data_IF_518974351104
#
_entry.id   IF_518974351104
#
_cell.length_a   1.000
_cell.length_b   1.000
_cell.length_c   1.000
_cell.angle_alpha   90.00
_cell.angle_beta   90.00
_cell.angle_gamma   90.00
#
_symmetry.space_group_name_H-M   'P 1'
#
loop_
_entity.id
_entity.type
_entity.pdbx_description
1 polymer ?
#
# COMPACT_ATOMS: atom_id res chain seq x y z
N UNK A 1 13.16 -2.91 25.30
CA UNK A 1 14.10 -2.79 24.58
C UNK A 1 13.30 -1.91 22.99
N UNK A 2 12.80 -2.57 22.52
CA UNK A 2 11.67 -2.48 20.77
C UNK A 2 10.82 -1.32 21.25
N UNK A 3 9.82 -0.87 22.14
CA UNK A 3 9.03 0.09 22.23
C UNK A 3 9.70 1.47 22.68
N UNK A 4 10.95 1.06 23.18
CA UNK A 4 11.55 2.52 23.74
C UNK A 4 12.26 3.04 22.63
N UNK A 5 12.81 2.48 21.06
CA UNK A 5 13.27 2.74 19.87
C UNK A 5 12.68 2.93 19.40
N UNK A 6 11.24 2.32 19.38
CA UNK A 6 10.25 3.00 18.28
C UNK A 6 9.96 4.26 18.80
N UNK A 7 9.76 4.73 20.07
CA UNK A 7 8.76 5.64 20.83
C UNK A 7 10.61 7.60 20.09
N UNK A 8 11.38 6.33 20.35
CA UNK A 8 12.41 7.47 20.16
C UNK A 8 12.72 7.61 18.77
N UNK A 9 12.75 6.84 17.14
CA UNK A 9 11.88 7.17 16.32
C UNK A 9 10.98 7.82 15.84
N UNK A 10 10.44 8.33 16.52
CA UNK A 10 8.39 9.12 16.47
C UNK A 10 8.97 10.29 16.83
N UNK A 11 9.52 10.23 17.71
CA UNK A 11 9.96 11.67 18.72
C UNK A 11 11.02 12.28 17.82
N UNK A 12 12.01 11.63 17.44
CA UNK A 12 13.04 12.66 16.47
C UNK A 12 12.53 12.34 15.23
N UNK A 13 11.46 11.44 14.14
CA UNK A 13 10.77 11.84 13.03
C UNK A 13 9.97 12.97 13.01
N UNK A 14 9.04 13.52 14.07
CA UNK A 14 8.45 14.60 14.41
C UNK A 14 8.93 15.51 15.09
N UNK A 15 9.95 15.85 16.13
CA UNK A 15 10.32 17.11 16.93
C UNK A 15 11.48 17.38 15.73
N UNK A 16 11.88 16.66 14.42
CA UNK A 16 13.48 17.56 13.79
C UNK A 16 12.54 18.24 13.21
N UNK A 17 11.45 18.44 12.28
CA UNK A 17 11.27 19.52 11.85
C UNK A 17 10.58 20.62 12.15
N UNK A 18 10.54 21.05 13.92
CA UNK A 18 10.08 22.17 14.99
C UNK A 18 11.16 22.74 15.14
N UNK A 19 12.22 22.07 15.30
CA UNK A 19 13.95 22.35 16.25
C UNK A 19 14.37 23.86 14.92
N UNK A 20 14.53 25.22 15.65
CA UNK A 20 15.19 26.06 15.17
C UNK A 20 16.78 25.73 14.82
N UNK A 21 17.02 25.29 13.50
CA UNK A 21 17.85 24.44 12.64
C UNK A 21 18.42 25.09 11.78
N UNK A 22 18.47 26.93 11.50
CA UNK A 22 18.84 27.54 10.26
C UNK A 22 18.86 26.63 8.62
N UNK A 23 19.53 26.90 8.10
CA UNK A 23 19.71 26.34 6.65
C UNK A 23 20.97 25.26 6.88
N UNK A 24 21.00 24.55 7.86
CA UNK A 24 22.63 23.69 8.12
C UNK A 24 22.10 22.34 7.44
N UNK A 25 22.43 22.00 6.45
CA UNK A 25 21.89 20.59 5.75
C UNK A 25 22.93 19.78 6.72
N UNK A 26 23.91 19.74 7.46
CA UNK A 26 24.33 19.07 8.44
C UNK A 26 23.69 18.11 9.80
N UNK A 27 23.17 19.15 9.91
CA UNK A 27 21.31 18.68 11.00
C UNK A 27 20.59 17.91 10.86
N UNK A 28 19.77 18.00 9.49
CA UNK A 28 19.03 17.25 8.83
C UNK A 28 19.61 15.62 8.07
N UNK A 29 21.35 15.37 8.32
CA UNK A 29 21.23 14.48 7.71
C UNK A 29 21.70 13.80 9.10
N UNK A 30 22.22 14.39 9.61
CA UNK A 30 22.49 13.74 11.54
C UNK A 30 21.12 13.29 12.04
N UNK A 31 20.07 13.84 11.52
CA UNK A 31 18.88 13.52 12.08
C UNK A 31 18.46 12.05 11.31
N UNK A 32 18.55 11.84 10.42
CA UNK A 32 18.43 11.13 9.13
C UNK A 32 19.25 9.73 9.74
N UNK A 33 20.53 9.92 9.50
CA UNK A 33 21.36 9.01 10.11
C UNK A 33 21.27 8.05 11.75
N UNK A 34 20.83 9.01 12.68
CA UNK A 34 20.13 8.56 13.97
C UNK A 34 18.73 7.66 13.82
N UNK A 35 18.15 7.68 12.62
CA UNK A 35 16.95 7.03 12.14
C UNK A 35 17.26 6.20 11.87
N UNK A 36 18.15 5.73 10.86
CA UNK A 36 18.70 4.79 9.93
C UNK A 36 19.31 3.97 11.07
N UNK A 37 19.98 4.17 11.84
CA UNK A 37 20.96 3.81 13.08
C UNK A 37 19.37 2.91 13.68
N UNK A 38 18.53 3.70 14.27
CA UNK A 38 17.31 3.10 15.16
C UNK A 38 16.23 2.46 14.43
N UNK A 39 16.28 2.71 13.13
CA UNK A 39 15.71 1.56 11.99
C UNK A 39 16.54 -0.20 12.28
N UNK A 40 17.83 0.40 12.09
CA UNK A 40 18.85 -1.08 11.45
C UNK A 40 18.35 -1.89 13.16
N UNK A 41 18.36 -0.59 14.52
CA UNK A 41 18.30 -1.57 15.46
C UNK A 41 16.75 -2.37 15.74
N UNK A 42 16.09 -1.78 15.15
CA UNK A 42 14.78 -2.26 15.75
C UNK A 42 14.68 -3.12 14.44
N UNK A 43 15.07 -3.84 13.57
CA UNK A 43 15.11 -4.76 12.77
C UNK A 43 15.36 -5.60 13.35
N UNK A 44 16.71 -5.93 14.35
CA UNK A 44 17.25 -6.72 15.10
C UNK A 44 16.57 -6.85 15.71
N UNK A 45 15.25 -6.60 16.75
CA UNK A 45 14.06 -6.70 17.42
C UNK A 45 13.33 -7.22 17.43
N UNK A 46 12.15 -8.24 17.40
CA UNK A 46 10.95 -8.42 17.72
C UNK A 46 9.84 -8.41 18.15
N UNK A 47 8.51 -8.30 17.86
CA UNK A 47 7.58 -7.73 18.24
C UNK A 47 6.87 -8.80 18.72
N UNK A 48 7.31 -10.32 18.86
CA UNK A 48 7.12 -11.37 19.67
C UNK A 48 6.16 -12.38 18.61
N UNK A 49 5.56 -12.02 17.69
CA UNK A 49 4.91 -13.12 16.49
C UNK A 49 5.15 -12.27 14.78
N UNK A 50 5.04 -13.28 14.33
CA UNK A 50 5.15 -13.19 12.68
C UNK A 50 4.35 -11.78 12.24
N UNK A 51 2.91 -12.23 12.62
CA UNK A 51 1.86 -10.64 12.14
C UNK A 51 2.65 -9.56 12.68
N UNK A 52 3.03 -9.41 13.63
CA UNK A 52 3.10 -8.53 14.53
C UNK A 52 4.57 -7.91 13.78
N UNK A 53 5.49 -8.21 13.66
CA UNK A 53 7.14 -8.15 12.93
C UNK A 53 6.46 -7.76 11.76
N UNK A 54 5.85 -8.56 10.81
CA UNK A 54 5.40 -7.83 9.88
C UNK A 54 4.40 -6.53 9.37
N UNK A 55 3.62 -6.42 10.47
CA UNK A 55 3.07 -5.19 10.25
C UNK A 55 4.13 -3.99 10.94
N UNK A 56 4.87 -3.96 11.62
CA UNK A 56 5.93 -3.48 12.40
C UNK A 56 6.68 -2.69 11.08
N UNK A 57 7.02 -3.49 9.89
CA UNK A 57 7.94 -3.78 9.37
C UNK A 57 7.10 -2.48 8.13
N UNK A 58 6.01 -3.01 7.92
CA UNK A 58 5.12 -2.16 6.91
C UNK A 58 4.94 -0.57 7.63
N UNK A 59 5.25 -0.55 8.45
CA UNK A 59 4.59 1.00 9.34
C UNK A 59 6.10 1.65 9.30
N UNK A 60 7.05 0.99 9.45
CA UNK A 60 8.32 1.73 10.07
C UNK A 60 9.48 2.72 8.58
N UNK A 61 9.41 1.32 7.62
CA UNK A 61 10.17 1.08 6.36
C UNK A 61 9.62 2.37 5.47
N UNK A 62 8.79 2.72 5.27
CA UNK A 62 7.92 4.05 4.59
C UNK A 62 7.94 5.10 4.81
N UNK A 63 8.21 5.09 6.43
CA UNK A 63 8.50 6.23 7.63
C UNK A 63 9.99 6.86 7.34
N UNK A 64 11.18 5.56 7.58
CA UNK A 64 12.06 5.75 6.86
C UNK A 64 12.28 6.86 5.27
N UNK A 65 11.60 6.08 4.75
CA UNK A 65 11.16 6.54 3.34
C UNK A 65 11.48 8.14 3.50
N UNK A 66 10.35 8.26 3.67
CA UNK A 66 9.65 10.06 4.17
C UNK A 66 10.45 10.55 4.90
N UNK A 67 11.04 9.96 5.87
CA UNK A 67 12.61 10.84 6.71
C UNK A 67 13.73 11.16 5.56
N UNK A 68 14.08 10.71 4.98
CA UNK A 68 14.84 10.55 3.65
C UNK A 68 14.34 11.62 2.88
N UNK A 69 13.13 11.15 2.12
CA UNK A 69 12.23 12.40 1.52
C UNK A 69 12.62 14.06 2.11
N UNK A 70 12.10 14.19 3.02
CA UNK A 70 12.10 15.21 3.96
C UNK A 70 13.36 15.88 4.67
N UNK A 71 14.37 15.28 5.21
CA UNK A 71 15.58 15.65 5.46
C UNK A 71 16.92 15.46 4.93
N UNK A 72 16.66 14.85 3.82
CA UNK A 72 17.75 14.71 2.83
C UNK A 72 17.73 15.19 0.88
N UNK A 73 16.67 14.69 0.90
CA UNK A 73 16.47 15.40 -0.55
C UNK A 73 15.56 17.03 -0.45
N UNK A 74 14.62 17.23 0.36
CA UNK A 74 14.16 18.29 0.05
C UNK A 74 13.72 18.74 1.65
N UNK A 75 15.00 19.16 2.27
CA UNK A 75 14.73 19.23 3.39
C UNK A 75 14.35 21.16 3.82
N UNK A 76 14.21 22.00 2.39
CA UNK A 76 13.42 23.38 2.52
C UNK A 76 12.14 23.07 2.40
N UNK A 77 12.19 22.20 1.26
CA UNK A 77 10.10 22.49 0.71
C UNK A 77 9.25 21.84 1.98
N UNK A 78 9.66 21.58 2.77
CA UNK A 78 8.33 20.71 4.02
C UNK A 78 8.26 21.50 4.97
N UNK A 79 9.12 23.32 4.53
CA UNK A 79 8.34 24.16 5.97
C UNK A 79 7.25 25.15 5.31
N UNK A 80 7.19 24.93 3.83
CA UNK A 80 6.22 25.68 3.26
C UNK A 80 4.74 25.28 3.37
N UNK A 81 3.91 25.77 4.84
CA UNK A 81 2.55 25.16 4.97
C UNK A 81 1.78 25.56 4.20
N UNK A 82 0.31 24.99 4.27
CA UNK A 82 -0.45 24.88 3.33
C UNK A 82 -0.88 26.75 3.18
N UNK A 83 -0.67 26.48 1.74
CA UNK A 83 -1.10 28.04 1.39
C UNK A 83 -3.07 28.74 1.78
N UNK A 84 -3.76 26.99 2.07
CA UNK A 84 -5.17 27.53 1.64
C UNK A 84 -5.59 27.36 3.30
N UNK A 85 -4.79 27.36 4.38
CA UNK A 85 -5.24 27.74 5.76
C UNK A 85 -4.54 28.52 6.68
N UNK A 86 -3.37 29.11 5.48
CA UNK A 86 -2.77 30.02 6.12
C UNK A 86 -3.10 31.39 6.77
N UNK A 87 -4.17 31.71 6.03
CA UNK A 87 -4.94 33.04 6.33
C UNK A 87 -5.81 33.62 7.75
N UNK A 88 -6.25 32.21 7.91
CA UNK A 88 -7.23 32.10 8.94
C UNK A 88 -6.68 31.91 10.53
N UNK A 89 -5.69 31.02 10.08
CA UNK A 89 -4.57 30.87 11.40
C UNK A 89 -4.01 31.15 11.81
N UNK A 90 -3.12 32.17 11.06
CA UNK A 90 -1.89 33.40 11.78
C UNK A 90 -2.69 34.16 12.06
N UNK A 91 -3.65 34.84 12.01
CA UNK A 91 -4.61 35.64 13.61
C UNK A 91 -4.47 35.45 14.95
N UNK A 92 -4.36 34.10 14.99
CA UNK A 92 -4.67 33.54 16.54
C UNK A 92 -3.95 33.08 17.06
N UNK A 93 -2.29 33.38 16.74
CA UNK A 93 -1.50 32.78 17.40
C UNK A 93 -0.19 33.68 18.27
N UNK A 94 -0.52 33.89 18.95
CA UNK A 94 0.60 35.24 19.47
C UNK A 94 0.43 33.87 21.18
N UNK A 95 1.91 33.32 21.20
CA UNK A 95 1.83 33.04 23.07
C UNK A 95 2.45 31.49 22.61
N UNK A 96 2.11 31.26 23.62
CA UNK A 96 2.66 29.34 24.37
C UNK A 96 1.68 28.52 23.23
N UNK A 97 0.77 28.92 22.93
CA UNK A 97 -0.01 27.94 21.98
C UNK A 97 1.02 27.66 20.23
N UNK A 98 2.12 28.34 20.10
CA UNK A 98 2.89 28.03 18.89
C UNK A 98 3.89 26.64 19.28
N UNK A 99 4.05 26.35 19.93
CA UNK A 99 4.89 24.98 20.55
C UNK A 99 3.87 23.63 20.13
N UNK A 100 2.85 23.79 20.73
CA UNK A 100 1.71 22.61 20.62
C UNK A 100 1.84 22.77 19.05
N UNK A 101 1.07 23.80 18.52
CA UNK A 101 0.55 24.19 17.18
C UNK A 101 1.71 23.92 16.07
N UNK A 102 2.99 23.52 16.30
CA UNK A 102 4.09 23.45 15.81
C UNK A 102 4.17 22.19 15.62
N UNK A 103 3.99 21.54 17.06
CA UNK A 103 4.08 19.97 16.88
C UNK A 103 2.98 19.32 16.45
N UNK A 104 1.65 19.53 16.57
CA UNK A 104 0.86 18.84 15.59
C UNK A 104 0.64 19.51 14.46
N UNK A 105 1.29 20.36 13.43
CA UNK A 105 1.19 20.45 12.29
C UNK A 105 2.91 19.53 12.01
N UNK A 106 3.72 18.93 12.62
CA UNK A 106 4.66 18.34 12.33
C UNK A 106 4.36 16.95 11.94
N UNK A 107 3.52 16.55 13.26
CA UNK A 107 2.86 15.55 13.84
C UNK A 107 1.56 15.00 12.60
N UNK A 108 1.53 16.17 11.42
CA UNK A 108 0.81 15.92 10.71
C UNK A 108 1.05 15.84 9.49
N UNK A 109 1.62 16.58 8.97
CA UNK A 109 3.21 16.53 7.78
C UNK A 109 3.79 15.19 7.91
N UNK A 110 4.41 14.74 9.09
CA UNK A 110 5.00 13.45 9.01
C UNK A 110 4.03 12.35 8.55
N UNK A 111 2.74 12.46 9.56
CA UNK A 111 2.07 10.99 9.45
C UNK A 111 1.09 11.01 8.59
N UNK A 112 0.45 11.93 7.39
CA UNK A 112 -0.31 12.42 6.58
C UNK A 112 0.52 11.51 5.37
N UNK A 113 0.08 10.20 4.73
CA UNK A 113 0.56 9.74 3.56
C UNK A 113 1.03 10.24 2.51
N UNK A 114 -0.50 10.93 2.07
CA UNK A 114 -0.59 11.47 0.96
C UNK A 114 -0.28 13.32 0.50
N UNK A 115 0.02 14.16 1.59
CA UNK A 115 0.11 15.44 1.76
C UNK A 115 -1.47 16.23 1.37
N UNK A 116 -2.51 15.40 2.34
CA UNK A 116 -3.54 16.26 1.77
C UNK A 116 -3.16 17.53 2.36
N UNK A 117 -4.07 18.95 1.61
CA UNK A 117 -3.75 19.83 1.65
C UNK A 117 -2.38 20.52 1.98
N UNK A 118 -1.61 19.89 1.40
CA UNK A 118 -0.12 20.51 1.63
C UNK A 118 0.76 20.94 0.12
N UNK A 119 1.38 21.61 -0.45
CA UNK A 119 2.16 21.81 -1.27
C UNK A 119 2.43 20.92 -2.10
N UNK A 120 2.69 19.65 -1.54
CA UNK A 120 3.14 18.42 -1.95
C UNK A 120 1.86 17.10 -1.81
N UNK A 121 0.65 17.50 -2.01
CA UNK A 121 -0.50 16.64 -2.16
C UNK A 121 0.36 16.15 -3.28
N UNK A 122 -0.30 14.29 -3.24
CA UNK A 122 0.07 13.66 -4.49
C UNK A 122 -0.94 13.87 -5.49
N UNK A 123 -1.31 13.45 -6.70
CA UNK A 123 -2.09 13.53 -7.37
C UNK A 123 -3.05 12.54 -7.30
N UNK A 124 -4.56 12.57 -7.81
CA UNK A 124 -5.38 11.80 -7.35
C UNK A 124 -6.00 11.44 -6.07
N UNK A 125 -5.85 12.12 -5.45
CA UNK A 125 -6.58 11.98 -3.89
C UNK A 125 -8.34 12.07 -4.34
N UNK A 126 -8.52 10.70 -3.76
CA UNK A 126 -10.40 11.00 -3.62
C UNK A 126 -11.00 11.76 -2.44
N UNK A 127 -10.93 13.04 -2.44
CA UNK A 127 -12.14 14.12 -1.97
C UNK A 127 -13.34 13.57 -1.90
N UNK A 128 -13.91 13.09 -0.60
CA UNK A 128 -15.23 13.74 -0.41
C UNK A 128 -15.70 14.94 -0.78
N UNK A 129 -17.05 14.84 -1.38
CA UNK A 129 -17.29 16.34 -1.10
C UNK A 129 -17.98 16.78 0.40
N UNK A 130 -18.13 18.01 0.46
CA UNK A 130 -18.58 19.05 1.64
C UNK A 130 -19.44 17.71 2.79
N UNK A 131 -19.22 16.65 3.51
CA UNK A 131 -19.70 16.01 4.12
C UNK A 131 -19.52 16.68 5.66
N UNK A 132 -21.19 16.81 6.37
CA UNK A 132 -21.11 17.28 7.67
C UNK A 132 -19.91 16.04 8.24
N UNK A 133 -19.91 16.33 9.70
CA UNK A 133 -19.15 15.62 10.53
C UNK A 133 -20.03 14.53 11.15
N UNK A 134 -21.39 14.39 11.19
CA UNK A 134 -21.96 13.43 11.49
C UNK A 134 -22.25 12.66 10.74
N UNK A 135 -22.08 12.88 9.60
CA UNK A 135 -22.23 12.18 7.99
C UNK A 135 -21.07 11.52 8.24
N UNK A 136 -20.26 11.84 8.36
CA UNK A 136 -19.10 11.47 8.04
C UNK A 136 -18.61 10.17 9.12
N UNK A 137 -18.72 10.58 10.18
CA UNK A 137 -18.96 9.62 11.49
C UNK A 137 -19.47 8.40 11.29
N UNK A 138 -20.83 8.53 11.19
CA UNK A 138 -21.84 7.43 10.43
C UNK A 138 -21.54 6.72 9.49
N UNK A 139 -20.59 7.13 8.27
CA UNK A 139 -20.73 6.94 7.09
C UNK A 139 -18.94 5.36 7.44
N UNK A 140 -18.41 6.07 8.38
CA UNK A 140 -17.07 5.38 8.76
C UNK A 140 -17.37 4.15 9.14
N UNK A 141 -18.10 4.68 10.57
CA UNK A 141 -18.32 3.49 11.33
C UNK A 141 -19.16 2.65 11.09
N UNK A 142 -20.07 2.84 10.05
CA UNK A 142 -20.66 1.35 9.24
C UNK A 142 -19.93 0.67 8.23
N UNK A 143 -18.83 1.42 7.54
CA UNK A 143 -17.76 0.83 6.59
C UNK A 143 -16.87 -0.14 7.88
N UNK A 144 -16.63 0.83 8.63
CA UNK A 144 -15.75 -0.43 9.61
C UNK A 144 -16.13 -1.60 10.06
N UNK A 145 -17.26 -1.90 10.62
CA UNK A 145 -18.50 -2.78 11.01
C UNK A 145 -18.61 -3.72 9.75
N UNK A 146 -19.04 -3.20 8.36
CA UNK A 146 -19.04 -4.16 7.53
C UNK A 146 -17.70 -4.61 7.21
N UNK A 147 -16.78 -3.77 7.03
CA UNK A 147 -15.47 -4.40 6.77
C UNK A 147 -14.69 -5.50 8.28
N UNK A 148 -15.11 -5.33 9.69
CA UNK A 148 -14.99 -5.87 10.12
C UNK A 148 -15.59 -7.88 10.22
N UNK A 149 -16.92 -7.34 9.64
CA UNK A 149 -17.57 -8.74 8.97
C UNK A 149 -17.03 -9.53 8.16
N UNK A 150 -16.72 -8.68 7.16
CA UNK A 150 -16.04 -9.10 6.11
C UNK A 150 -14.87 -9.84 6.30
N UNK A 151 -13.97 -9.29 6.63
CA UNK A 151 -12.52 -9.88 7.45
C UNK A 151 -13.18 -11.50 8.01
N UNK A 152 -14.09 -11.38 9.29
CA UNK A 152 -14.37 -12.60 9.72
C UNK A 152 -15.01 -13.21 8.70
N UNK A 153 -15.79 -13.43 7.70
CA UNK A 153 -16.47 -14.10 6.52
C UNK A 153 -14.95 -14.78 5.87
N UNK A 154 -13.77 -14.02 5.79
CA UNK A 154 -13.27 -14.73 4.92
C UNK A 154 -11.82 -15.18 5.61
N UNK A 155 -11.87 -15.63 7.21
CA UNK A 155 -11.07 -15.24 7.99
C UNK A 155 -10.86 -17.03 7.28
N UNK A 156 -11.67 -18.00 7.55
CA UNK A 156 -11.17 -19.57 6.91
C UNK A 156 -11.00 -19.73 5.61
N UNK A 157 -11.41 -18.92 4.36
CA UNK A 157 -10.36 -19.13 3.36
C UNK A 157 -9.06 -18.57 3.28
N UNK A 158 -8.44 -17.94 3.70
CA UNK A 158 -7.12 -17.08 4.14
C UNK A 158 -6.06 -18.45 4.01
N UNK A 159 -4.93 -18.61 3.31
CA UNK A 159 -4.70 -19.33 3.48
C UNK A 159 -3.42 -19.75 4.76
N UNK A 160 -3.45 -20.37 6.03
CA UNK A 160 -2.84 -20.94 6.46
C UNK A 160 -1.16 -21.86 6.49
N UNK A 161 -0.37 -21.91 7.38
CA UNK A 161 0.42 -23.01 7.11
C UNK A 161 0.19 -24.45 6.90
N UNK A 162 -0.97 -24.40 7.95
CA UNK A 162 -1.82 -25.61 8.02
C UNK A 162 -2.62 -26.33 6.93
N UNK A 163 -2.67 -25.09 6.38
CA UNK A 163 -3.64 -25.38 5.36
C UNK A 163 -2.99 -26.26 3.87
N UNK A 164 -1.74 -26.40 3.65
CA UNK A 164 -0.74 -26.63 3.00
C UNK A 164 -0.71 -25.66 1.69
N UNK A 165 0.91 -25.70 0.87
CA UNK A 165 0.91 -24.77 0.06
C UNK A 165 -0.06 -24.81 -1.64
N UNK A 166 -0.11 -23.46 -1.50
CA UNK A 166 -0.59 -23.42 -2.90
C UNK A 166 -0.63 -23.72 -4.33
N UNK A 167 -0.55 -24.97 -4.86
CA UNK A 167 -0.15 -25.65 -5.65
C UNK A 167 -0.28 -24.63 -7.32
N UNK A 168 0.90 -24.51 -8.08
CA UNK A 168 0.88 -24.18 -9.26
C UNK A 168 -0.41 -24.68 -10.29
N UNK A 169 -0.91 -24.10 -10.98
CA UNK A 169 -1.87 -24.76 -12.29
C UNK A 169 -0.81 -25.97 -12.73
N UNK A 170 -1.23 -27.25 -12.85
CA UNK A 170 -0.52 -28.12 -13.57
C UNK A 170 -1.37 -28.53 -14.70
N UNK A 171 -1.39 -27.95 -15.89
CA UNK A 171 -1.41 -28.60 -16.80
C UNK A 171 -0.85 -29.63 -17.37
N UNK A 172 0.09 -30.07 -16.66
CA UNK A 172 0.80 -31.72 -17.71
C UNK A 172 -1.04 -32.45 -17.84
N UNK A 173 -0.66 -33.08 -19.13
CA UNK A 173 -1.08 -33.93 -19.35
C UNK A 173 -1.02 -35.45 -18.58
N UNK A 174 -2.58 -35.82 -18.02
CA UNK A 174 -2.25 -36.71 -16.96
C UNK A 174 -1.45 -37.67 -17.75
N UNK A 175 -0.72 -38.74 -16.65
CA UNK A 175 -0.20 -39.96 -17.03
C UNK A 175 -0.85 -40.79 -17.90
N UNK A 176 -1.23 -40.58 -19.47
CA UNK A 176 -1.82 -41.55 -19.99
C UNK A 176 -2.06 -43.48 -19.68
N UNK A 177 -2.38 -44.12 -18.83
CA UNK A 177 -2.20 -45.24 -18.96
C UNK A 177 -2.91 -46.39 -20.19
N UNK A 178 -1.81 -45.90 -21.08
CA UNK A 178 -2.00 -47.08 -22.53
C UNK A 178 -3.24 -47.02 -23.39
N UNK A 179 -4.29 -47.53 -22.00
CA UNK A 179 -5.89 -48.16 -22.74
C UNK A 179 -6.90 -47.15 -22.43
N UNK A 180 -6.53 -46.09 -22.49
CA UNK A 180 -8.23 -45.02 -22.94
C UNK A 180 -7.91 -44.00 -23.11
N UNK A 181 -7.77 -43.80 -24.90
CA UNK A 181 -7.48 -42.75 -25.87
C UNK A 181 -9.31 -42.14 -25.70
N UNK A 182 -10.24 -42.33 -24.60
CA UNK A 182 -11.18 -41.61 -24.76
C UNK A 182 -11.06 -39.85 -24.54
N UNK A 183 -11.45 -38.96 -25.31
CA UNK A 183 -11.28 -37.52 -25.26
C UNK A 183 -12.02 -36.81 -24.15
N UNK A 184 -13.12 -37.50 -24.35
CA UNK A 184 -14.79 -37.02 -23.21
C UNK A 184 -13.97 -37.58 -21.85
N UNK A 185 -13.17 -38.68 -21.71
CA UNK A 185 -12.37 -38.87 -20.09
C UNK A 185 -11.29 -37.67 -19.77
N UNK A 186 -10.32 -37.46 -20.72
CA UNK A 186 -9.45 -36.30 -21.18
C UNK A 186 -10.03 -34.65 -20.42
N UNK A 187 -10.80 -34.52 -21.38
CA UNK A 187 -12.21 -33.11 -20.87
C UNK A 187 -12.61 -33.27 -19.17
N UNK A 188 -13.12 -34.19 -19.02
CA UNK A 188 -13.82 -34.38 -17.81
C UNK A 188 -12.79 -34.09 -16.48
N UNK A 189 -11.38 -34.71 -16.57
CA UNK A 189 -10.53 -34.96 -16.12
C UNK A 189 -9.83 -33.56 -16.15
N UNK A 190 -9.31 -32.84 -17.15
CA UNK A 190 -8.94 -31.42 -17.14
C UNK A 190 -9.77 -30.00 -16.25
N UNK A 191 -10.84 -30.41 -16.14
CA UNK A 191 -12.14 -30.19 -15.67
C UNK A 191 -11.71 -30.29 -14.27
N UNK A 192 -11.94 -31.05 -13.63
CA UNK A 192 -11.88 -31.36 -12.18
C UNK A 192 -10.60 -30.74 -11.90
N UNK A 193 -9.19 -30.84 -12.49
CA UNK A 193 -7.79 -30.27 -12.14
C UNK A 193 -8.31 -28.65 -11.79
N UNK A 194 -8.68 -27.81 -12.76
CA UNK A 194 -8.51 -26.88 -13.02
C UNK A 194 -10.12 -26.17 -12.05
N UNK A 195 -11.09 -27.47 -11.50
CA UNK A 195 -12.08 -26.51 -10.36
C UNK A 195 -11.07 -26.91 -9.15
N UNK A 196 -10.51 -28.04 -8.63
CA UNK A 196 -9.24 -28.45 -7.79
C UNK A 196 -8.69 -27.14 -7.55
N UNK A 197 -7.91 -25.95 -8.76
CA UNK A 197 -7.03 -25.22 -7.93
C UNK A 197 -7.42 -24.41 -7.96
N UNK A 198 -9.01 -24.00 -8.76
CA UNK A 198 -9.51 -22.91 -8.53
C UNK A 198 -10.27 -22.65 -6.84
N UNK A 199 -10.26 -23.61 -6.40
CA UNK A 199 -11.11 -23.77 -5.29
C UNK A 199 -9.85 -23.50 -3.94
N UNK A 200 -9.00 -24.28 -4.53
CA UNK A 200 -7.22 -24.84 -2.93
C UNK A 200 -6.53 -23.53 -3.02
N UNK A 201 -6.39 -23.05 -4.66
CA UNK A 201 -5.30 -21.62 -4.83
C UNK A 201 -5.72 -20.37 -5.06
N UNK A 202 -6.64 -20.82 -5.81
CA UNK A 202 -6.90 -19.43 -6.28
C UNK A 202 -7.94 -18.37 -5.64
N UNK A 203 -9.26 -19.20 -4.75
CA UNK A 203 -10.12 -18.92 -4.18
C UNK A 203 -9.29 -18.57 -2.72
N UNK A 204 -8.35 -19.18 -1.91
CA UNK A 204 -7.89 -18.58 -1.22
C UNK A 204 -6.62 -17.35 -1.31
N UNK A 205 -6.11 -17.35 -2.26
CA UNK A 205 -5.28 -16.19 -3.10
C UNK A 205 -6.41 -14.83 -2.88
N UNK A 206 -7.23 -14.82 -3.57
CA UNK A 206 -8.35 -13.60 -3.65
C UNK A 206 -8.86 -13.68 -2.09
N UNK A 207 -8.75 -14.48 -1.33
CA UNK A 207 -9.75 -14.11 0.01
C UNK A 207 -8.63 -13.60 0.65
N UNK A 208 -7.12 -13.43 0.77
CA UNK A 208 -5.66 -12.73 0.74
C UNK A 208 -6.17 -11.20 0.60
N UNK A 209 -6.35 -11.42 -0.68
CA UNK A 209 -5.94 -9.91 -1.43
C UNK A 209 -7.07 -9.14 -1.13
N UNK A 210 -7.95 -9.70 -0.54
CA UNK A 210 -9.38 -8.98 -0.34
C UNK A 210 -9.40 -8.20 1.40
N UNK A 211 -8.76 -9.56 1.91
CA UNK A 211 -8.65 -9.26 3.32
C UNK A 211 -7.39 -8.19 3.14
N UNK A 212 -6.38 -7.92 2.27
CA UNK A 212 -5.44 -7.15 2.91
C UNK A 212 -5.61 -5.58 2.32
N UNK A 213 -6.90 -5.95 1.09
CA UNK A 213 -7.36 -4.53 1.04
C UNK A 213 -8.32 -3.61 1.95
N UNK A 214 -9.06 -5.03 2.75
CA UNK A 214 -9.73 -4.48 3.98
C UNK A 214 -9.16 -4.02 5.04
N UNK A 215 -7.52 -4.62 5.21
CA UNK A 215 -6.83 -4.41 6.34
C UNK A 215 -6.57 -2.95 6.35
N UNK A 216 -5.73 -2.26 4.98
CA UNK A 216 -5.31 -1.06 4.41
C UNK A 216 -7.12 0.04 4.98
N UNK A 217 -7.94 -0.39 4.42
CA UNK A 217 -9.02 0.91 4.55
C UNK A 217 -9.70 0.85 6.33
N UNK A 218 -9.02 -0.56 7.15
CA UNK A 218 -9.46 -0.10 8.59
C UNK A 218 -8.15 0.33 9.25
N UNK A 219 -6.78 0.37 9.03
CA UNK A 219 -6.18 1.25 9.68
C UNK A 219 -6.41 2.67 9.65
N UNK A 220 -6.56 3.04 8.09
CA UNK A 220 -6.39 4.42 7.75
C UNK A 220 -7.77 5.23 7.63
N UNK A 221 -8.83 4.55 7.91
CA UNK A 221 -10.09 4.89 8.25
C UNK A 221 -11.01 4.75 10.16
N UNK A 222 -10.22 4.02 10.74
CA UNK A 222 -9.85 3.69 12.36
C UNK A 222 -9.63 4.96 12.76
N UNK A 223 -8.29 5.28 12.62
CA UNK A 223 -7.72 6.56 13.43
C UNK A 223 -8.16 7.94 12.39
N UNK A 224 -8.50 7.77 11.18
CA UNK A 224 -9.24 9.26 10.44
C UNK A 224 -10.94 9.61 11.31
N UNK A 225 -11.07 8.76 11.56
CA UNK A 225 -12.82 8.73 12.28
C UNK A 225 -12.55 8.89 13.86
N UNK A 226 -11.82 8.22 14.40
CA UNK A 226 -11.23 9.03 15.49
C UNK A 226 -10.75 10.42 15.81
N UNK A 227 -9.91 11.06 14.98
CA UNK A 227 -9.18 12.25 14.66
C UNK A 227 -10.61 13.48 14.25
N UNK A 228 -11.26 13.13 13.97
CA UNK A 228 -12.41 14.10 13.40
C UNK A 228 -13.38 13.73 14.67
N UNK A 229 -13.78 12.88 15.31
CA UNK A 229 -14.33 12.89 16.60
C UNK A 229 -14.02 13.80 17.61
N UNK A 230 -12.86 13.57 17.89
CA UNK A 230 -11.78 14.41 18.93
C UNK A 230 -11.63 15.36 18.16
N UNK A 231 -11.95 16.45 17.13
CA UNK A 231 -11.73 17.68 16.52
C UNK A 231 -10.25 18.04 15.95
N UNK A 232 -9.44 16.81 15.44
CA UNK A 232 -8.59 17.24 15.74
C UNK A 232 -8.27 17.37 13.81
N UNK A 233 -8.83 17.12 12.95
CA UNK A 233 -9.26 17.47 11.72
C UNK A 233 -10.62 17.62 10.88
N UNK A 234 -10.55 17.94 10.07
CA UNK A 234 -11.90 18.11 9.49
C UNK A 234 -12.32 16.88 8.64
N UNK A 235 -13.47 16.56 7.92
CA UNK A 235 -13.60 15.48 7.33
C UNK A 235 -12.90 15.70 5.93
N UNK A 236 -12.98 16.96 5.63
CA UNK A 236 -12.51 17.29 3.77
C UNK A 236 -10.84 16.77 4.40
N UNK A 237 -10.40 16.85 5.42
CA UNK A 237 -8.60 16.53 5.34
C UNK A 237 -8.16 14.82 5.46
N UNK A 238 -9.60 13.64 5.58
CA UNK A 238 -9.39 12.64 5.73
C UNK A 238 -9.85 12.02 4.64
N UNK A 239 -9.81 12.26 3.27
CA UNK A 239 -9.90 11.37 1.73
C UNK A 239 -9.50 10.13 1.64
N UNK A 240 -10.97 9.36 1.40
CA UNK A 240 -10.28 8.05 0.80
C UNK A 240 -8.69 7.35 0.88
N UNK A 241 -8.79 6.59 1.64
CA UNK A 241 -7.24 5.76 1.16
C UNK A 241 -6.67 5.26 0.08
N UNK A 242 -8.30 4.76 -0.56
CA UNK A 242 -8.26 4.11 -1.78
C UNK A 242 -8.78 4.48 -3.19
N UNK A 243 -8.47 4.76 -4.43
CA UNK A 243 -9.07 5.33 -5.27
C UNK A 243 -10.13 4.87 -5.75
N UNK A 244 -11.07 5.19 -7.01
CA UNK A 244 -12.43 4.84 -7.03
C UNK A 244 -11.88 3.81 -7.92
N UNK A 245 -12.99 2.34 -8.11
CA UNK A 245 -12.95 1.33 -8.42
C UNK A 245 -13.28 1.62 -10.10
N UNK A 246 -13.72 2.16 -10.74
CA UNK A 246 -13.61 2.87 -11.95
C UNK A 246 -12.29 2.62 -12.58
N UNK A 247 -11.55 3.15 -11.85
CA UNK A 247 -10.19 2.74 -12.62
C UNK A 247 -9.33 2.14 -12.62
N UNK A 248 -9.72 0.88 -12.16
CA UNK A 248 -9.18 -0.51 -12.18
C UNK A 248 -9.40 -1.50 -13.31
N UNK A 249 -9.93 -0.76 -14.30
CA UNK A 249 -10.13 -1.31 -15.75
C UNK A 249 -8.77 -1.38 -16.58
N UNK A 250 -7.43 -0.96 -15.85
CA UNK A 250 -6.34 -1.17 -16.52
C UNK A 250 -5.09 -1.23 -15.18
N UNK A 251 -3.90 -2.56 -15.26
CA UNK A 251 -3.11 -2.48 -14.56
C UNK A 251 -2.54 -0.94 -14.08
N UNK A 252 -2.35 -0.45 -14.64
CA UNK A 252 -2.15 0.89 -14.39
C UNK A 252 -2.71 1.98 -13.93
N UNK A 253 -4.39 2.05 -13.94
CA UNK A 253 -5.39 2.30 -13.11
C UNK A 253 -5.58 1.65 -11.73
N UNK A 254 -5.69 0.48 -11.55
CA UNK A 254 -5.34 0.24 -10.05
C UNK A 254 -4.13 0.68 -9.26
N UNK A 255 -2.66 0.11 -9.80
CA UNK A 255 -1.85 0.65 -9.46
C UNK A 255 -1.40 2.32 -9.33
N UNK A 256 -1.83 2.81 -9.57
CA UNK A 256 -1.85 3.84 -10.67
C UNK A 256 -2.58 5.38 -9.80
N UNK A 257 -4.14 4.77 -9.60
CA UNK A 257 -5.06 5.53 -8.97
C UNK A 257 -5.58 4.86 -7.83
N UNK A 258 -6.09 3.51 -8.14
CA UNK A 258 -7.06 3.01 -6.67
C UNK A 258 -6.56 2.38 -5.79
N UNK A 259 -5.33 1.56 -5.94
CA UNK A 259 -4.51 1.24 -4.82
C UNK A 259 -3.72 2.25 -3.79
N UNK A 260 -3.57 1.87 -2.68
CA UNK A 260 -3.33 3.00 -1.87
C UNK A 260 -1.95 3.69 -2.17
N UNK A 261 -2.31 5.22 -2.33
CA UNK A 261 -0.81 6.07 -2.87
C UNK A 261 0.05 6.34 -1.51
N UNK A 262 -0.01 5.48 -0.29
CA UNK A 262 0.73 5.88 0.82
C UNK A 262 2.21 6.26 0.83
N UNK A 263 2.74 5.46 0.10
CA UNK A 263 4.05 5.68 -0.32
C UNK A 263 4.84 6.60 -1.80
N UNK A 264 3.98 7.06 -2.05
CA UNK A 264 3.75 7.40 -3.86
C UNK A 264 4.91 8.42 -3.62
N UNK A 265 4.99 9.82 -2.84
CA UNK A 265 5.60 10.88 -2.93
C UNK A 265 6.99 10.36 -2.59
N UNK A 266 6.94 9.71 -1.05
CA UNK A 266 9.27 8.99 -0.95
C UNK A 266 9.12 8.58 -2.21
N UNK A 267 8.59 7.57 -2.74
CA UNK A 267 9.00 6.71 -4.15
C UNK A 267 9.36 7.66 -5.25
N UNK A 268 9.09 8.56 -5.42
CA UNK A 268 9.23 9.33 -6.43
C UNK A 268 9.94 10.27 -6.19
N UNK A 269 10.14 10.57 -5.39
CA UNK A 269 11.33 11.64 -4.95
C UNK A 269 12.89 11.46 -4.97
N UNK A 270 12.76 9.70 -4.56
CA UNK A 270 13.91 8.98 -4.66
C UNK A 270 14.22 8.55 -6.07
N UNK A 271 13.07 8.37 -6.99
CA UNK A 271 13.37 8.30 -8.10
C UNK A 271 13.57 9.48 -9.09
N UNK A 272 13.37 10.57 -8.61
CA UNK A 272 13.41 12.14 -9.02
C UNK A 272 15.12 11.98 -8.76
N UNK A 273 15.65 11.84 -7.85
CA UNK A 273 17.41 12.23 -7.28
C UNK A 273 17.80 10.69 -8.01
N UNK A 274 17.58 10.02 -7.99
CA UNK A 274 18.34 8.81 -8.88
C UNK A 274 18.03 9.48 -10.55
N UNK A 275 17.14 9.49 -10.85
CA UNK A 275 17.18 10.08 -12.03
C UNK A 275 17.83 11.05 -12.92
N UNK A 276 17.79 12.37 -11.29
CA UNK A 276 18.56 13.46 -11.88
C UNK A 276 19.82 13.39 -11.76
N UNK A 277 20.19 12.83 -10.56
CA UNK A 277 21.61 13.33 -9.66
C UNK A 277 22.60 11.93 -10.66
N UNK A 278 22.04 10.57 -10.75
CA UNK A 278 22.47 9.48 -11.13
C UNK A 278 23.02 9.04 -12.50
N UNK A 279 21.43 9.10 -13.40
CA UNK A 279 21.36 9.01 -14.85
C UNK A 279 21.40 10.08 -15.88
N UNK A 280 21.35 11.82 -15.28
CA UNK A 280 21.24 12.76 -15.93
C UNK A 280 19.58 12.93 -16.49
N UNK A 281 18.83 12.31 -16.77
CA UNK A 281 17.36 12.42 -16.82
C UNK A 281 16.49 13.21 -16.76
N UNK A 282 16.22 14.31 -17.68
CA UNK A 282 15.31 15.38 -17.72
C UNK A 282 14.40 14.74 -17.22
N UNK A 283 13.81 15.65 -15.88
CA UNK A 283 12.60 15.57 -15.18
C UNK A 283 11.01 15.61 -16.36
N UNK A 284 9.93 14.65 -16.65
CA UNK A 284 8.43 14.71 -16.94
C UNK A 284 8.88 14.15 -18.66
N UNK A 285 10.13 13.28 -18.66
CA UNK A 285 10.46 12.77 -19.70
C UNK A 285 9.98 11.36 -19.57
N UNK A 286 9.78 10.93 -20.59
CA UNK A 286 9.37 9.49 -20.61
C UNK A 286 10.69 8.37 -19.90
N UNK A 287 11.76 8.49 -20.13
CA UNK A 287 12.75 7.72 -18.91
C UNK A 287 12.83 8.19 -17.63
N UNK A 288 12.85 9.08 -17.41
CA UNK A 288 11.69 9.32 -15.87
C UNK A 288 10.71 8.80 -15.66
N UNK A 289 9.59 8.64 -16.52
CA UNK A 289 8.33 8.11 -16.17
C UNK A 289 8.44 6.61 -16.14
N UNK A 290 9.39 5.92 -16.29
CA UNK A 290 9.59 4.57 -16.36
C UNK A 290 10.71 4.16 -15.05
N UNK A 291 11.44 5.06 -14.99
CA UNK A 291 12.70 5.03 -14.07
C UNK A 291 11.97 5.15 -12.80
N UNK A 292 10.24 6.35 -12.45
CA UNK A 292 9.69 5.92 -11.28
C UNK A 292 8.73 4.50 -11.48
N UNK A 293 8.46 4.02 -11.86
CA UNK A 293 7.70 3.25 -12.27
C UNK A 293 8.54 2.08 -11.48
N UNK A 294 9.70 1.95 -12.16
CA UNK A 294 10.61 0.70 -11.80
C UNK A 294 11.12 0.63 -10.17
N UNK A 295 11.39 1.79 -10.02
CA UNK A 295 12.22 1.93 -8.47
C UNK A 295 10.39 2.22 -7.20
N UNK A 296 9.55 2.85 -8.25
CA UNK A 296 8.56 2.25 -7.38
C UNK A 296 8.12 0.93 -6.54
N UNK A 297 7.95 0.03 -7.55
CA UNK A 297 7.86 -1.24 -7.79
C UNK A 297 8.60 -1.77 -6.32
N UNK A 298 10.48 -1.57 -7.16
CA UNK A 298 11.43 -2.23 -6.46
C UNK A 298 11.27 -1.48 -4.68
N UNK A 299 11.04 -0.33 -4.85
CA UNK A 299 10.79 0.17 -3.24
C UNK A 299 10.13 -0.77 -2.24
N UNK A 300 8.50 -1.12 -3.19
CA UNK A 300 7.61 -1.57 -2.48
C UNK A 300 7.89 -3.03 -2.55
N UNK A 301 8.25 -3.81 -3.50
CA UNK A 301 8.97 -5.08 -3.40
C UNK A 301 9.93 -5.44 -1.94
N UNK A 302 11.33 -4.16 -1.78
CA UNK A 302 11.70 -4.01 -0.80
C UNK A 302 11.49 -3.99 0.24
N UNK A 303 10.29 -2.84 0.61
CA UNK A 303 9.47 -2.79 1.54
C UNK A 303 8.71 -4.85 1.83
N UNK A 304 8.42 -4.99 1.18
CA UNK A 304 7.34 -6.24 1.67
C UNK A 304 8.98 -7.75 2.03
N UNK A 305 9.73 -7.32 1.17
CA UNK A 305 11.03 -8.23 1.53
C UNK A 305 11.31 -7.92 2.61
N UNK A 306 11.68 -6.57 3.49
CA UNK A 306 12.09 -6.36 4.98
C UNK A 306 10.95 -7.33 6.04
N UNK A 307 9.36 -6.66 5.45
CA UNK A 307 8.52 -7.19 6.39
C UNK A 307 8.76 -9.32 6.42
N UNK A 308 8.62 -9.52 5.60
CA UNK A 308 9.09 -11.37 5.00
C UNK A 308 10.08 -11.36 6.10
N UNK A 309 11.38 -10.84 6.10
CA UNK A 309 12.29 -11.18 6.61
C UNK A 309 12.04 -10.82 7.72
N UNK A 310 11.65 -9.91 8.32
CA UNK A 310 11.19 -10.26 10.24
C UNK A 310 10.28 -10.89 10.27
N UNK A 311 9.27 -11.34 9.98
CA UNK A 311 7.94 -12.14 10.13
C UNK A 311 8.78 -13.48 10.23
N UNK A 312 9.65 -14.02 9.26
CA UNK A 312 10.62 -15.39 8.89
C UNK A 312 11.20 -15.07 10.37
N UNK A 313 11.88 -14.79 10.52
CA UNK A 313 12.44 -14.70 12.09
C UNK A 313 11.88 -14.55 13.59
N UNK A 314 11.12 -14.33 13.57
CA UNK A 314 9.90 -14.19 14.25
C UNK A 314 9.26 -15.48 14.61
N UNK A 315 9.27 -16.03 13.23
CA UNK A 315 8.68 -17.82 13.39
C UNK A 315 9.74 -18.37 13.55
N UNK A 316 11.13 -18.15 13.25
CA UNK A 316 11.84 -19.45 13.53
C UNK A 316 12.02 -18.96 15.20
N UNK A 317 12.32 -17.97 15.87
CA UNK A 317 12.25 -18.13 16.77
C UNK A 317 11.29 -18.72 17.85
N UNK A 318 9.82 -18.36 17.33
CA UNK A 318 8.74 -19.00 18.48
C UNK A 318 8.78 -20.43 18.21
N UNK A 319 9.07 -21.40 17.11
CA UNK A 319 9.26 -22.75 16.68
C UNK A 319 10.39 -23.39 17.42
N UNK A 320 10.79 -22.76 17.83
CA UNK A 320 12.51 -23.25 18.42
C UNK A 320 13.19 -24.41 17.64
N UNK A 321 13.30 -23.69 16.35
CA UNK A 321 13.63 -24.85 15.52
C UNK A 321 15.08 -24.42 15.20
N UNK A 322 15.55 -25.30 16.03
CA UNK A 322 17.26 -25.18 15.60
C UNK A 322 17.41 -25.65 13.90
N UNK A 323 17.82 -24.54 13.13
CA UNK A 323 18.11 -24.32 11.86
C UNK A 323 17.79 -25.30 10.36
N UNK A 324 16.45 -25.23 9.79
CA UNK A 324 16.37 -25.06 8.47
C UNK A 324 16.97 -24.18 7.85
N UNK A 325 18.16 -24.49 7.51
CA UNK A 325 19.08 -23.50 6.18
C UNK A 325 18.09 -23.65 5.00
N UNK A 326 17.42 -21.83 4.71
CA UNK A 326 16.59 -22.12 3.58
C UNK A 326 15.83 -20.88 3.90
N UNK A 327 16.45 -19.42 4.37
CA UNK A 327 15.44 -18.39 4.28
C UNK A 327 15.55 -17.81 3.10
N UNK A 328 16.43 -17.91 2.51
CA UNK A 328 16.84 -17.33 0.93
C UNK A 328 15.64 -17.18 -0.25
N UNK A 329 14.51 -18.18 -0.12
CA UNK A 329 13.81 -18.30 -1.27
C UNK A 329 12.28 -17.38 -1.34
N UNK A 330 11.53 -17.20 -0.23
CA UNK A 330 10.20 -16.46 -0.20
C UNK A 330 10.61 -14.84 -0.29
N UNK A 331 11.86 -14.37 -0.31
CA UNK A 331 12.66 -12.75 -0.32
C UNK A 331 12.48 -13.06 -1.95
N UNK A 332 13.58 -13.48 -2.46
CA UNK A 332 14.01 -13.45 -3.89
C UNK A 332 12.43 -13.08 -4.62
N UNK A 333 11.61 -14.32 -3.84
CA UNK A 333 10.74 -14.51 -5.19
C UNK A 333 9.39 -13.27 -4.94
N UNK A 334 9.45 -12.64 -3.98
CA UNK A 334 8.67 -11.02 -3.98
C UNK A 334 9.41 -10.31 -4.44
N UNK A 335 10.39 -9.74 -4.05
CA UNK A 335 11.56 -8.55 -5.08
C UNK A 335 11.16 -9.08 -6.43
N UNK A 336 11.48 -10.44 -6.92
CA UNK A 336 11.62 -10.56 -8.57
C UNK A 336 10.09 -10.15 -9.12
N UNK A 337 8.96 -10.62 -8.42
CA UNK A 337 7.86 -10.47 -9.15
C UNK A 337 6.96 -9.23 -9.23
N UNK A 338 7.53 -8.72 -8.33
CA UNK A 338 7.26 -6.96 -8.58
C UNK A 338 8.46 -6.26 -9.27
N UNK A 339 9.64 -6.34 -9.54
CA UNK A 339 10.74 -6.71 -10.68
C UNK A 339 9.43 -6.50 -12.16
N UNK A 340 9.42 -8.02 -12.22
CA UNK A 340 8.86 -8.75 -13.15
C UNK A 340 7.61 -8.27 -13.95
N UNK A 341 6.86 -8.04 -12.90
CA UNK A 341 5.83 -6.88 -12.70
C UNK A 341 5.98 -5.61 -13.64
N UNK A 342 6.75 -5.26 -13.26
CA UNK A 342 6.89 -3.71 -13.70
C UNK A 342 7.93 -4.12 -14.73
N UNK A 343 8.28 -5.10 -15.51
CA UNK A 343 9.38 -5.04 -16.70
C UNK A 343 7.68 -6.04 -17.72
N UNK A 344 7.16 -6.02 -17.27
CA UNK A 344 5.57 -7.20 -17.77
C UNK A 344 4.99 -6.04 -18.24
N UNK A 345 4.44 -4.66 -17.09
CA UNK A 345 3.86 -3.31 -17.57
C UNK A 345 4.31 -2.57 -18.45
N UNK A 346 5.75 -2.49 -19.26
CA UNK A 346 6.69 -2.47 -19.97
C UNK A 346 5.93 -2.93 -21.73
N UNK A 347 5.64 -4.06 -21.69
CA UNK A 347 5.62 -4.46 -23.45
C UNK A 347 3.81 -4.62 -23.96
N UNK A 348 2.97 -4.13 -23.00
CA UNK A 348 1.33 -4.31 -23.27
C UNK A 348 0.95 -3.10 -23.35
N UNK A 349 0.60 -2.36 -22.61
CA UNK A 349 -0.92 -1.75 -21.49
C UNK A 349 -0.21 0.11 -21.87
N UNK A 350 0.99 0.91 -22.38
CA UNK A 350 1.75 1.68 -22.15
C UNK A 350 1.56 2.79 -23.12
N UNK A 351 0.98 2.38 -24.73
CA UNK A 351 1.42 3.18 -25.97
C UNK A 351 0.32 3.82 -25.94
N UNK A 352 -0.87 3.47 -25.83
CA UNK A 352 -2.41 4.33 -26.59
C UNK A 352 -2.58 5.70 -25.47
N UNK A 353 -2.59 5.27 -24.05
CA UNK A 353 -2.95 6.37 -22.90
C UNK A 353 -2.34 7.65 -22.64
N UNK A 354 -1.01 7.39 -23.06
CA UNK A 354 0.29 8.73 -22.74
C UNK A 354 -0.35 9.76 -23.78
N UNK A 355 -0.35 8.87 -25.13
CA UNK A 355 -0.90 10.23 -26.39
C UNK A 355 -1.84 11.26 -26.12
N UNK A 356 -3.06 10.05 -24.97
CA UNK A 356 -4.66 10.91 -24.60
C UNK A 356 -3.98 11.93 -24.08
N UNK A 357 -3.06 11.73 -22.66
CA UNK A 357 -3.19 12.56 -21.56
C UNK A 357 -2.15 13.57 -21.48
N UNK A 358 -1.39 13.74 -22.46
CA UNK A 358 -0.39 14.59 -22.78
C UNK A 358 -0.86 15.83 -23.72
N UNK A 359 -1.56 15.57 -24.30
CA UNK A 359 -2.31 16.32 -25.89
C UNK A 359 -2.84 17.15 -24.74
N UNK A 360 -3.90 16.52 -24.13
CA UNK A 360 -5.24 17.76 -23.42
C UNK A 360 -4.75 18.30 -22.26
N UNK A 361 -3.28 18.32 -21.66
CA UNK A 361 -2.65 18.96 -20.27
C UNK A 361 -1.58 20.16 -20.44
N UNK A 362 -1.77 20.89 -21.73
CA UNK A 362 -1.04 21.90 -21.89
C UNK A 362 -1.85 22.78 -20.92
N UNK A 363 -2.67 23.44 -19.66
CA UNK A 363 -3.18 24.18 -19.37
C UNK A 363 -4.63 23.96 -18.66
N UNK A 364 -4.74 23.25 -17.68
CA UNK A 364 -5.52 22.90 -16.68
C UNK A 364 -5.44 22.83 -15.55
N UNK A 365 -6.11 23.76 -14.53
CA UNK A 365 -5.31 23.12 -12.97
C UNK A 365 -6.04 21.82 -12.41
N UNK A 366 -5.48 20.74 -11.98
CA UNK A 366 -5.98 19.51 -11.55
C UNK A 366 -6.77 19.54 -10.63
N UNK A 367 -7.89 20.53 -10.05
CA UNK A 367 -9.15 20.30 -9.14
C UNK A 367 -10.14 19.96 -10.14
N UNK A 368 -10.18 20.20 -11.58
CA UNK A 368 -11.87 20.60 -12.08
C UNK A 368 -11.66 19.21 -12.87
N UNK A 369 -11.03 18.36 -13.28
CA UNK A 369 -11.00 17.12 -13.79
C UNK A 369 -11.64 16.00 -13.57
N UNK A 370 -11.75 15.84 -11.81
CA UNK A 370 -12.40 14.91 -11.85
C UNK A 370 -13.86 15.49 -11.19
N UNK A 371 -14.27 16.59 -11.02
CA UNK A 371 -15.92 16.95 -11.03
C UNK A 371 -16.08 16.77 -12.36
N UNK A 372 -15.37 17.06 -13.08
CA UNK A 372 -16.02 16.79 -14.70
C UNK A 372 -15.77 14.98 -14.77
N UNK A 373 -15.47 14.28 -14.55
CA UNK A 373 -14.80 13.04 -14.53
C UNK A 373 -16.40 12.31 -13.83
N UNK A 374 -17.29 12.70 -12.72
CA UNK A 374 -18.16 12.96 -11.98
C UNK A 374 -19.40 13.09 -12.29
N UNK A 375 -19.21 14.30 -13.17
CA UNK A 375 -20.86 15.08 -13.92
C UNK A 375 -20.82 14.41 -14.73
N UNK A 376 -19.66 13.60 -16.13
CA UNK A 376 -20.02 12.95 -17.13
C UNK A 376 -21.14 11.69 -17.03
N UNK A 377 -20.96 10.89 -15.63
CA UNK A 377 -21.64 9.64 -15.23
C UNK A 377 -23.07 9.93 -15.28
N UNK A 378 -23.59 10.95 -14.78
CA UNK A 378 -25.29 10.77 -14.92
C UNK A 378 -26.02 11.22 -16.39
N UNK A 379 -25.47 10.71 -17.52
CA UNK A 379 -25.69 10.93 -19.05
C UNK A 379 -25.70 9.45 -19.87
N UNK A 380 -24.70 8.70 -19.30
CA UNK A 380 -24.14 7.35 -19.89
C UNK A 380 -24.40 6.05 -19.18
N UNK A 381 -25.80 5.69 -19.24
CA UNK A 381 -26.16 4.35 -18.77
C UNK A 381 -25.10 2.91 -19.81
N UNK A 382 -24.46 3.11 -20.65
CA UNK A 382 -23.95 2.22 -21.47
C UNK A 382 -22.11 1.79 -20.91
N UNK A 383 -22.13 0.69 -20.18
CA UNK A 383 -21.27 0.08 -19.98
C UNK A 383 -20.23 0.20 -21.32
N UNK A 384 -19.29 0.95 -21.51
CA UNK A 384 -18.64 0.58 -22.52
C UNK A 384 -17.86 -1.07 -22.35
N UNK A 385 -17.41 -1.66 -23.52
CA UNK A 385 -17.38 -3.19 -23.59
C UNK A 385 -15.79 -3.13 -23.33
N UNK A 386 -15.09 -1.71 -23.93
CA UNK A 386 -13.76 -1.72 -23.40
C UNK A 386 -13.34 -1.81 -21.50
N UNK A 387 -14.07 -0.96 -20.97
CA UNK A 387 -14.17 -1.41 -19.34
C UNK A 387 -14.37 -3.01 -19.07
N UNK A 388 -15.54 -3.56 -19.38
CA UNK A 388 -15.77 -4.51 -19.15
C UNK A 388 -14.25 -5.59 -19.67
N UNK A 389 -14.00 -5.48 -20.33
CA UNK A 389 -12.55 -6.26 -21.26
C UNK A 389 -11.61 -5.94 -20.27
N UNK A 390 -10.84 -4.59 -20.18
CA UNK A 390 -10.04 -4.13 -18.93
C UNK A 390 -10.46 -4.93 -17.32
N UNK A 391 -11.39 -4.73 -16.68
CA UNK A 391 -11.68 -5.25 -15.90
C UNK A 391 -11.52 -7.04 -15.49
N UNK A 392 -12.12 -7.65 -16.51
CA UNK A 392 -11.56 -9.14 -17.02
C UNK A 392 -9.87 -9.43 -17.43
N UNK A 393 -9.11 -8.40 -18.07
CA UNK A 393 -8.17 -8.29 -17.99
C UNK A 393 -7.04 -8.02 -16.62
N UNK A 394 -7.66 -7.48 -15.75
CA UNK A 394 -6.43 -6.61 -14.52
C UNK A 394 -7.35 -8.01 -13.51
N UNK A 395 -8.47 -8.77 -13.40
CA UNK A 395 -8.60 -9.98 -12.96
C UNK A 395 -8.39 -10.99 -13.14
N UNK A 396 -7.88 -11.40 -14.62
CA UNK A 396 -7.18 -12.75 -14.65
C UNK A 396 -5.46 -12.55 -14.70
N UNK A 397 -4.78 -11.12 -15.15
CA UNK A 397 -3.73 -11.19 -14.47
C UNK A 397 -3.76 -11.01 -13.30
N UNK A 398 -4.02 -10.82 -12.17
CA UNK A 398 -3.95 -10.75 -10.86
C UNK A 398 -4.26 -12.31 -10.39
N UNK A 399 -5.15 -12.94 -11.18
CA UNK A 399 -5.32 -14.53 -10.25
C UNK A 399 -4.07 -15.61 -11.22
N UNK A 400 -3.31 -14.80 -12.10
CA UNK A 400 -1.62 -15.54 -12.54
C UNK A 400 -0.31 -15.26 -11.19
N UNK A 401 -0.60 -14.04 -11.08
CA UNK A 401 0.28 -13.58 -9.98
C UNK A 401 -0.16 -13.38 -8.26
N UNK A 402 -0.76 -12.97 -8.18
CA UNK A 402 -1.43 -13.33 -6.56
C UNK A 402 -0.84 -14.71 -5.73
N UNK A 403 -1.28 -16.09 -6.07
CA UNK A 403 -1.18 -17.25 -6.17
C UNK A 403 0.40 -17.29 -5.48
N UNK A 404 1.71 -17.08 -6.28
CA UNK A 404 2.83 -17.43 -5.49
C UNK A 404 3.34 -16.40 -4.68
N UNK A 405 2.60 -14.82 -5.23
CA UNK A 405 2.87 -13.99 -3.70
C UNK A 405 2.47 -14.62 -2.55
N UNK A 406 0.91 -14.99 -2.59
CA UNK A 406 0.51 -15.34 -1.17
C UNK A 406 1.29 -16.46 -0.91
N UNK A 407 1.43 -17.02 -1.80
CA UNK A 407 2.52 -18.99 -1.40
C UNK A 407 3.66 -18.04 -0.13
N UNK A 408 4.57 -16.93 -1.13
CA UNK A 408 5.16 -16.35 -0.14
C UNK A 408 5.27 -15.72 1.30
N UNK A 409 4.53 -15.32 1.28
CA UNK A 409 3.90 -14.90 2.74
C UNK A 409 2.96 -15.69 3.17
N UNK A 410 2.34 -16.96 3.07
CA UNK A 410 2.10 -18.29 3.75
C UNK A 410 2.99 -18.66 4.38
N UNK A 411 4.46 -19.09 3.75
CA UNK A 411 5.24 -19.56 4.32
C UNK A 411 5.97 -18.92 5.34
N UNK A 412 5.59 -17.38 5.76
CA UNK A 412 6.75 -16.37 6.61
C UNK A 412 5.33 -16.65 8.38
N UNK A 413 4.51 -16.86 8.05
CA UNK A 413 3.99 -17.62 9.29
C UNK A 413 2.39 -16.05 9.66
N UNK A 414 2.62 -15.51 8.94
CA UNK A 414 1.74 -13.98 9.05
C UNK A 414 0.36 -14.58 8.78
N UNK A 415 -0.29 -15.06 8.32
CA UNK A 415 -1.57 -15.75 8.01
C UNK A 415 -1.71 -16.75 8.99
N UNK A 416 -1.16 -17.50 9.66
CA UNK A 416 -1.43 -18.23 10.94
C UNK A 416 -2.02 -17.62 12.32
N UNK A 417 -2.13 -15.69 12.34
CA UNK A 417 -2.91 -15.36 13.08
C UNK A 417 -4.15 -14.85 12.67
N UNK A 418 -4.67 -14.71 14.00
CA UNK A 418 -6.59 -14.57 13.66
C UNK A 418 -6.33 -12.98 13.05
N UNK A 419 -7.30 -12.98 11.53
CA UNK A 419 -7.77 -12.12 10.95
C UNK A 419 -8.53 -11.10 11.88
N UNK A 420 -9.42 -11.70 12.45
CA UNK A 420 -10.06 -10.46 13.10
C UNK A 420 -10.02 -11.18 14.85
N UNK A 421 -9.78 -10.68 15.41
CA UNK A 421 -9.36 -10.61 17.03
C UNK A 421 -10.54 -11.15 18.02
N UNK A 422 -12.12 -10.99 16.99
CA UNK A 422 -13.13 -11.81 17.66
C UNK A 422 -14.01 -12.27 16.90
N UNK A 423 -14.27 -13.16 16.57
CA UNK A 423 -15.30 -14.01 15.71
C UNK A 423 -16.47 -13.95 15.78
N UNK A 424 -17.11 -13.42 15.21
CA UNK A 424 -18.89 -13.33 15.28
C UNK A 424 -19.39 -14.61 15.08
N UNK A 425 -18.53 -16.05 14.18
CA UNK A 425 -19.31 -17.08 14.17
C UNK A 425 -19.12 -18.25 14.72
N UNK A 426 -17.80 -18.00 15.69
CA UNK A 426 -17.65 -18.80 16.47
C UNK A 426 -18.06 -18.98 17.56
N UNK A 427 -19.43 -18.01 17.91
CA UNK A 427 -19.86 -17.86 19.24
C UNK A 427 -20.96 -19.10 19.13
N UNK A 428 -20.89 -19.74 18.01
CA UNK A 428 -22.35 -21.02 17.91
C UNK A 428 -21.90 -22.58 17.80
N UNK A 429 -20.64 -22.68 18.44
CA UNK A 429 -20.27 -23.79 17.96
C UNK A 429 -19.52 -24.44 19.26
N UNK A 430 -19.56 -23.45 20.41
CA UNK A 430 -19.32 -23.64 21.92
C UNK A 430 -20.47 -23.99 22.81
#
# INVERSE_FOLDING_TARGET
MLYAELLLFQVILTVTPILPHGQHNSFWLASFVILASLYLRILQSSAGSPSADWGLALAITPQLGKAFDFFVLHPTETRQLREHKSHQDQARSNGVASWAKKFLLSMEMIHTPRGVGWNWEIPYVCYIGTESKKSFLLSRTWRIVWYYVLLDALAPLVPSRASGPLAPLSLSPPQMSDDSQDPACSYDQLRRSVAAWALTTLLPAWAYAVSAYVHLWLVHTGPAALAVLLGLCAPADCPYVMGPVGAMASLRGLWGRTWHQAARRQMAAIADAVGRCLLGLRPGGRPSAYLKLALGFFLGGATHAVAGYLATKALKASLAVAAADDASGPLVGVVLEDAVFALLLRFGVLRDDWRRNHMANGKAGYGKDMQWWWSRRRGESSIRIEKVLGYAWVVFWLSLTLPPYVEGIRQTGVMDSKLAPISIWRFRSE
#
